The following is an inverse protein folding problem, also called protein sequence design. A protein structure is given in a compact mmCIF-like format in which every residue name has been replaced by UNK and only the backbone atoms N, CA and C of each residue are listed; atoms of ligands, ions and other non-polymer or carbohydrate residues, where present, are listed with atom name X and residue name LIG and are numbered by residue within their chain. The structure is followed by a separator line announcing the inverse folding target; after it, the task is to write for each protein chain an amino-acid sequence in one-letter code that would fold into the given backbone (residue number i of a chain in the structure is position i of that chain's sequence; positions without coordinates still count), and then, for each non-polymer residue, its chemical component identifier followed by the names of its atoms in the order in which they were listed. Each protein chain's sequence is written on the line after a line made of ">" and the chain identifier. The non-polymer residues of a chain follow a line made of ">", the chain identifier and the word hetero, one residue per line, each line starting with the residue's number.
data_IF_712405352560
#
_entry.id   IF_712405352560
#
_cell.length_a   1.000
_cell.length_b   1.000
_cell.length_c   1.000
_cell.angle_alpha   90.00
_cell.angle_beta   90.00
_cell.angle_gamma   90.00
#
_symmetry.space_group_name_H-M   'P 1'
#
loop_
_entity.id
_entity.type
_entity.pdbx_description
1 polymer ?
#
# COMPACT_ATOMS: atom_id res chain seq x y z
N UNK A 1 -3.48 -7.33 8.76
CA UNK A 1 -2.83 -6.45 7.55
C UNK A 1 -2.37 -6.88 6.70
N UNK A 2 -2.12 -5.46 6.00
CA UNK A 2 -1.06 -6.23 4.37
C UNK A 2 -0.59 -5.21 3.79
N UNK A 3 0.58 -5.81 2.98
CA UNK A 3 0.97 -4.66 2.07
C UNK A 3 0.49 -4.34 0.85
N UNK A 4 0.61 -3.07 0.66
CA UNK A 4 -0.25 -3.00 -0.71
C UNK A 4 0.62 -1.86 -1.35
N UNK A 5 0.73 -2.38 -2.69
CA UNK A 5 1.71 -1.57 -4.21
C UNK A 5 0.52 -0.69 -5.04
N UNK A 6 1.13 0.73 -4.72
CA UNK A 6 0.10 2.19 -5.26
C UNK A 6 1.00 2.03 -6.37
N UNK A 7 0.44 2.54 -7.74
CA UNK A 7 1.37 2.90 -8.44
C UNK A 7 0.39 4.74 -9.15
N UNK A 8 1.63 5.41 -8.90
CA UNK A 8 1.35 6.84 -9.98
C UNK A 8 2.03 7.00 -10.75
N UNK A 9 1.42 6.93 -11.69
CA UNK A 9 2.26 7.37 -13.34
C UNK A 9 2.46 9.97 -12.84
N UNK A 10 3.54 10.35 -13.58
CA UNK A 10 4.19 11.21 -13.53
C UNK A 10 3.98 12.14 -14.61
N UNK A 11 3.83 13.26 -15.13
CA UNK A 11 3.38 14.03 -16.25
C UNK A 11 4.08 13.78 -17.28
N UNK A 12 5.72 13.38 -17.30
CA UNK A 12 7.00 12.49 -17.76
C UNK A 12 6.24 11.65 -18.15
N UNK A 13 5.26 11.18 -17.77
CA UNK A 13 5.17 9.43 -18.56
C UNK A 13 6.34 8.60 -17.31
N UNK A 14 6.75 8.70 -16.57
CA UNK A 14 8.00 7.69 -15.71
C UNK A 14 6.22 6.86 -14.50
N UNK A 15 6.96 6.15 -14.43
CA UNK A 15 5.76 5.02 -13.40
C UNK A 15 6.90 5.04 -12.20
N UNK A 16 6.14 5.48 -10.84
CA UNK A 16 6.51 5.45 -9.74
C UNK A 16 5.77 4.46 -8.29
N UNK A 17 6.56 3.42 -7.85
CA UNK A 17 5.39 2.57 -7.04
C UNK A 17 5.85 3.09 -5.50
N UNK A 18 4.75 2.35 -4.65
CA UNK A 18 5.27 2.92 -3.39
C UNK A 18 4.29 1.59 -2.40
N UNK A 19 5.02 0.99 -1.80
CA UNK A 19 4.08 0.18 -0.69
C UNK A 19 3.79 0.64 0.86
N UNK A 20 2.66 0.39 0.72
CA UNK A 20 1.93 0.59 1.90
C UNK A 20 1.67 -0.58 2.93
N UNK A 21 1.32 -0.19 4.73
CA UNK A 21 0.61 -1.05 5.47
C UNK A 21 -0.86 -0.34 5.26
N UNK A 22 -1.54 -1.47 5.38
CA UNK A 22 -2.76 -1.41 5.03
C UNK A 22 -3.78 -2.18 5.58
N UNK A 23 -4.87 -2.38 6.48
CA UNK A 23 -5.69 -2.57 6.83
C UNK A 23 -7.73 -2.71 6.24
N UNK A 24 -8.35 -3.76 5.83
CA UNK A 24 -9.85 -3.56 5.85
C UNK A 24 -10.64 -3.35 6.89
N UNK A 25 -11.02 -2.33 6.82
CA UNK A 25 -12.29 -2.15 8.53
C UNK A 25 -13.48 -2.19 7.50
N UNK A 26 -14.55 -2.55 8.01
CA UNK A 26 -15.54 -2.61 7.60
C UNK A 26 -16.79 -1.32 7.51
N UNK A 27 -17.33 -1.07 6.12
CA UNK A 27 -17.47 0.21 6.45
C UNK A 27 -19.35 -0.31 5.94
N UNK A 28 -19.75 0.57 6.82
CA UNK A 28 -21.35 0.15 7.06
C UNK A 28 -22.16 0.88 6.30
N UNK A 29 -21.60 1.93 5.50
CA UNK A 29 -22.20 2.56 4.61
C UNK A 29 -21.90 2.32 3.28
N UNK A 30 -21.14 1.59 2.93
CA UNK A 30 -20.43 1.07 2.04
C UNK A 30 -21.24 -0.17 1.83
N UNK A 31 -21.79 -1.11 2.22
CA UNK A 31 -21.66 -2.20 2.66
C UNK A 31 -20.30 -2.99 2.11
N UNK A 32 -19.86 -2.71 2.38
CA UNK A 32 -18.40 -3.79 2.23
C UNK A 32 -17.32 -3.72 3.14
N UNK A 33 -15.75 -4.12 2.67
CA UNK A 33 -14.77 -3.51 3.82
C UNK A 33 -13.83 -2.89 2.77
N UNK A 34 -13.86 -1.53 3.20
CA UNK A 34 -12.57 -0.56 2.48
C UNK A 34 -11.24 -1.07 3.43
N UNK A 35 -10.46 -0.75 2.67
CA UNK A 35 -8.73 -0.73 2.42
C UNK A 35 -8.36 0.78 3.39
N UNK A 36 -7.77 0.74 4.78
CA UNK A 36 -7.12 1.86 5.39
C UNK A 36 -6.04 1.99 5.29
N UNK A 37 -5.30 2.85 4.82
CA UNK A 37 -3.69 2.75 4.78
C UNK A 37 -3.13 3.51 6.25
N UNK A 38 -2.61 2.89 6.93
CA UNK A 38 -1.96 2.69 8.31
C UNK A 38 -0.36 3.61 8.01
N UNK A 39 0.38 2.79 7.45
CA UNK A 39 1.55 3.65 7.16
C UNK A 39 1.97 3.48 5.68
N UNK A 40 2.63 4.63 5.11
CA UNK A 40 3.16 4.27 4.00
C UNK A 40 5.07 4.36 4.08
N UNK A 41 5.36 3.69 3.64
CA UNK A 41 7.12 2.89 3.73
C UNK A 41 7.64 3.89 2.68
N UNK A 42 6.95 4.56 1.81
CA UNK A 42 7.69 5.18 0.65
C UNK A 42 8.14 4.35 -0.46
N UNK A 43 8.75 4.82 -1.65
CA UNK A 43 8.92 4.17 -3.16
C UNK A 43 9.60 3.05 -2.89
N UNK A 44 8.64 1.83 -3.82
CA UNK A 44 9.09 0.48 -3.69
C UNK A 44 10.66 0.48 -3.72
N UNK A 45 11.47 0.88 -4.61
CA UNK A 45 12.82 1.10 -5.02
C UNK A 45 13.56 1.27 -4.16
N UNK A 46 13.10 1.82 -2.89
CA UNK A 46 14.10 2.12 -1.87
C UNK A 46 13.76 1.65 -0.67
N UNK A 47 12.94 0.70 -0.74
CA UNK A 47 12.34 -0.39 1.04
C UNK A 47 12.68 -1.57 -0.18
N UNK A 48 13.10 -2.28 1.49
CA UNK A 48 13.42 -3.53 1.58
C UNK A 48 11.48 -4.22 1.26
N UNK A 49 11.28 -4.70 0.43
CA UNK A 49 9.76 -5.20 -0.28
C UNK A 49 9.99 -6.44 0.34
N UNK A 50 11.02 -7.67 0.65
CA UNK A 50 10.70 -9.21 1.29
C UNK A 50 10.93 -8.93 3.01
N UNK A 51 11.64 -8.18 3.72
CA UNK A 51 11.31 -7.46 4.98
C UNK A 51 10.26 -7.26 4.95
N UNK A 52 9.20 -6.34 4.18
CA UNK A 52 8.14 -5.70 4.69
C UNK A 52 7.08 -7.11 4.54
N UNK A 53 7.04 -7.61 4.06
CA UNK A 53 6.14 -8.73 3.65
C UNK A 53 6.47 -10.29 4.39
N UNK A 54 7.87 -10.17 5.13
CA UNK A 54 7.77 -11.60 6.72
C UNK A 54 7.62 -10.51 7.83
N UNK A 55 7.55 -8.75 7.89
CA UNK A 55 6.71 -8.39 9.13
C UNK A 55 5.22 -8.50 8.74
N UNK A 56 4.90 -8.61 8.01
CA UNK A 56 3.35 -8.45 8.18
C UNK A 56 2.74 -10.09 7.91
N UNK A 57 3.68 -10.79 7.90
CA UNK A 57 3.20 -12.71 7.54
C UNK A 57 2.30 -12.80 9.03
#
# INVERSE_FOLDING_TARGET
>A
MYIRTVIRKNKDGSVVRYLQLAHNEWDSEAGCAKARVLYNFGREENVDREALKRLVA
#
